data_IF_250446124180
#
_entry.id   IF_250446124180
#
_cell.length_a   1.000
_cell.length_b   1.000
_cell.length_c   1.000
_cell.angle_alpha   90.00
_cell.angle_beta   90.00
_cell.angle_gamma   90.00
#
_symmetry.space_group_name_H-M   'P 1'
#
loop_
_entity.id
_entity.type
_entity.pdbx_description
1 polymer ?
#
# COMPACT_ATOMS: atom_id res chain seq x y z
N UNK A 1 -12.39 -2.64 4.94
CA UNK A 1 -11.73 -2.31 3.89
C UNK A 1 -12.48 -2.85 2.68
N UNK A 2 -13.10 -2.31 1.84
CA UNK A 2 -13.58 -3.59 0.45
C UNK A 2 -12.19 -4.00 -0.48
N UNK A 3 -11.70 -5.16 -0.80
CA UNK A 3 -10.29 -4.92 -1.89
C UNK A 3 -10.07 -4.43 -2.54
N UNK A 4 -11.20 -3.43 -2.89
CA UNK A 4 -10.80 -2.47 -3.97
C UNK A 4 -9.95 -1.08 -2.87
N UNK A 5 -10.83 -1.03 -2.30
CA UNK A 5 -10.37 -0.16 -0.96
C UNK A 5 -9.11 -0.26 -0.69
N UNK A 6 -8.21 -1.45 -0.48
CA UNK A 6 -7.12 -2.06 -0.37
C UNK A 6 -6.03 -1.90 -1.24
N UNK A 7 -6.51 -2.05 -2.37
CA UNK A 7 -6.26 -1.59 -3.81
C UNK A 7 -5.42 -0.25 -4.58
N UNK A 8 -7.07 0.71 -3.77
CA UNK A 8 -6.58 2.16 -3.84
C UNK A 8 -5.65 2.65 -2.90
N UNK A 9 -5.18 1.83 -1.74
CA UNK A 9 -4.24 2.18 -0.59
C UNK A 9 -2.91 1.67 -1.04
N UNK A 10 -3.18 0.35 -1.54
CA UNK A 10 -1.61 0.37 -2.03
C UNK A 10 -1.10 0.93 -3.36
N UNK A 11 -2.05 1.42 -4.18
CA UNK A 11 -1.58 2.27 -5.35
C UNK A 11 -1.25 3.48 -4.70
N UNK A 12 -2.08 4.03 -3.53
CA UNK A 12 -1.63 5.61 -2.92
C UNK A 12 -0.50 5.58 -2.44
N UNK A 13 0.19 4.19 -1.36
CA UNK A 13 1.04 4.13 -0.84
C UNK A 13 2.52 3.85 -1.70
N UNK A 14 1.89 3.71 -3.03
CA UNK A 14 3.20 3.35 -3.77
C UNK A 14 3.81 4.74 -4.43
N UNK A 15 2.28 6.04 -4.95
CA UNK A 15 2.75 6.85 -5.19
C UNK A 15 3.66 7.76 -4.22
N UNK A 16 3.19 7.67 -2.80
CA UNK A 16 3.81 8.12 -1.92
C UNK A 16 5.60 7.63 -1.88
N UNK A 17 5.94 6.14 -2.09
CA UNK A 17 6.86 5.97 -1.89
C UNK A 17 7.55 6.45 -3.12
N UNK A 18 7.36 6.55 -4.20
CA UNK A 18 7.79 7.49 -5.05
C UNK A 18 8.26 8.45 -4.87
N UNK A 19 7.56 9.64 -3.99
CA UNK A 19 8.07 10.90 -3.59
C UNK A 19 8.94 11.04 -2.49
N UNK A 20 9.22 9.68 -1.40
CA UNK A 20 9.58 9.83 -0.82
C UNK A 20 11.26 9.18 -1.07
N UNK A 21 11.09 8.49 -2.27
CA UNK A 21 12.32 8.15 -2.50
C UNK A 21 13.24 8.93 -3.29
N UNK A 22 12.44 9.78 -4.31
CA UNK A 22 12.80 11.30 -4.69
C UNK A 22 13.41 11.97 -3.42
N UNK A 23 12.64 12.54 -2.62
CA UNK A 23 13.31 13.33 -1.53
C UNK A 23 14.52 12.10 -0.90
N UNK A 24 15.26 11.21 -0.81
CA UNK A 24 16.42 10.45 -0.40
C UNK A 24 17.20 10.31 -1.15
N UNK A 25 16.91 10.53 -2.28
CA UNK A 25 17.85 10.73 -3.48
C UNK A 25 18.34 12.38 -3.40
N UNK A 26 17.67 13.47 -3.14
CA UNK A 26 17.69 14.54 -2.80
C UNK A 26 18.39 14.77 -1.69
N UNK A 27 18.75 13.96 -0.98
CA UNK A 27 19.22 13.77 0.49
C UNK A 27 18.48 14.80 1.58
N UNK A 28 17.10 14.86 1.37
CA UNK A 28 16.05 15.71 2.26
C UNK A 28 15.95 15.65 3.43
N UNK A 29 16.16 16.64 4.28
CA UNK A 29 15.82 16.03 5.67
C UNK A 29 14.36 15.41 5.86
N UNK A 30 14.07 14.76 6.76
CA UNK A 30 13.03 13.65 6.80
C UNK A 30 12.44 12.81 5.66
N UNK A 31 13.22 12.57 4.29
CA UNK A 31 13.07 11.24 3.57
C UNK A 31 13.00 10.09 4.17
N UNK A 32 13.43 9.59 5.07
CA UNK A 32 12.95 8.44 5.93
C UNK A 32 12.20 8.32 6.60
N UNK A 33 11.33 9.12 7.49
CA UNK A 33 10.17 9.21 8.01
C UNK A 33 9.09 8.86 7.02
N UNK A 34 9.07 9.87 5.34
CA UNK A 34 8.61 9.68 4.42
C UNK A 34 8.20 8.28 3.92
N UNK A 35 9.71 7.43 3.61
CA UNK A 35 9.68 6.41 3.21
C UNK A 35 9.10 5.05 3.89
N UNK A 36 9.37 5.19 5.66
CA UNK A 36 8.66 4.84 6.47
C UNK A 36 7.16 4.35 6.39
N UNK A 37 6.76 5.70 6.30
CA UNK A 37 5.22 5.82 6.43
C UNK A 37 4.34 4.80 5.28
N UNK A 38 5.12 5.00 4.01
CA UNK A 38 4.63 4.79 2.84
C UNK A 38 4.64 3.53 2.69
N UNK A 39 6.11 2.62 2.98
CA UNK A 39 6.04 0.95 3.01
C UNK A 39 4.92 0.95 4.57
N UNK A 40 4.83 1.27 5.44
CA UNK A 40 3.98 0.69 6.42
C UNK A 40 2.40 0.72 5.93
N UNK A 41 2.19 1.30 5.28
CA UNK A 41 0.78 2.02 4.56
C UNK A 41 0.99 0.74 3.09
N UNK A 42 1.65 0.47 2.50
CA UNK A 42 1.81 -0.86 1.62
C UNK A 42 1.95 -1.78 2.51
N UNK A 43 2.26 -2.02 3.40
CA UNK A 43 2.64 -3.74 4.04
C UNK A 43 1.13 -3.81 4.93
N UNK A 44 0.38 -2.84 4.95
CA UNK A 44 -0.54 -3.07 5.64
C UNK A 44 -1.61 -3.15 4.35
N UNK A 45 -1.65 -2.28 3.55
CA UNK A 45 -2.69 -3.16 2.46
C UNK A 45 -2.42 -4.30 1.62
N UNK A 46 -1.21 -4.60 1.73
CA UNK A 46 -0.86 -6.17 1.27
C UNK A 46 -1.33 -7.43 2.14
N UNK A 47 -1.22 -6.85 3.38
CA UNK A 47 -1.17 -7.69 4.88
C UNK A 47 -2.91 -8.35 3.86
N UNK A 48 -4.13 -7.03 3.90
CA UNK A 48 -5.38 -7.35 4.05
C UNK A 48 -5.55 -7.70 2.59
N UNK A 49 -4.97 -7.56 1.67
CA UNK A 49 -5.32 -8.32 0.50
C UNK A 49 -4.86 -9.74 0.47
N UNK A 50 -3.88 -10.06 1.29
CA UNK A 50 -3.78 -11.38 1.27
C UNK A 50 -4.29 -12.62 2.22
N UNK A 51 -4.34 -11.98 3.29
CA UNK A 51 -5.98 -12.10 4.36
C UNK A 51 -7.45 -12.31 3.08
N UNK A 52 -7.77 -11.44 2.66
CA UNK A 52 -8.94 -12.17 1.66
C UNK A 52 -8.29 -13.01 0.55
N UNK A 53 -7.47 -12.97 -0.10
CA UNK A 53 -7.20 -14.00 -1.22
C UNK A 53 -7.41 -15.06 -0.20
N UNK A 54 -6.62 -15.53 0.88
CA UNK A 54 -6.81 -16.87 1.43
C UNK A 54 -8.37 -17.22 2.11
N UNK A 55 -9.19 -16.14 2.37
CA UNK A 55 -10.74 -16.50 2.90
C UNK A 55 -11.61 -16.43 1.47
N UNK A 56 -10.90 -15.51 0.38
CA UNK A 56 -12.12 -15.43 -0.78
C UNK A 56 -11.22 -16.13 -2.13
N UNK A 57 -11.03 -17.22 -2.74
CA UNK A 57 -10.31 -17.71 -3.68
C UNK A 57 -11.22 -17.33 -5.11
N UNK A 58 -13.08 -16.51 -4.87
CA UNK A 58 -13.23 -16.83 -5.95
C UNK A 58 -13.19 -15.36 -6.52
N UNK A 59 -12.80 -15.17 -7.43
CA UNK A 59 -12.63 -13.83 -7.81
C UNK A 59 -13.66 -12.20 -8.38
N UNK A 60 -14.39 -12.90 -8.03
CA UNK A 60 -16.31 -12.12 -7.83
C UNK A 60 -16.32 -11.44 -6.48
N UNK A 61 -15.70 -12.80 -5.92
CA UNK A 61 -16.84 -12.41 -4.25
C UNK A 61 -15.24 -11.51 -3.45
N UNK A 62 -13.92 -11.80 -4.15
CA UNK A 62 -12.86 -10.84 -3.34
C UNK A 62 -12.67 -9.26 -3.65
N UNK A 63 -13.50 -9.24 -4.48
CA UNK A 63 -13.46 -7.41 -5.42
C UNK A 63 -14.51 -6.73 -4.23
N UNK A 64 -15.58 -7.54 -4.70
CA UNK A 64 -16.82 -6.76 -4.03
C UNK A 64 -17.57 -7.23 -2.41
N UNK A 65 -16.68 -7.98 -1.66
CA UNK A 65 -16.96 -7.75 -0.52
C UNK A 65 -15.58 -7.39 0.21
#
# INVERSE_FOLDING_TARGET
>A
MTARGAIVLLLFGLGVGIIGNLFKIQHWPNAGPILIAASSMQAIAVFILILKVSRYPGSKEFLDR
#
